data_IF_210461345628
#
_entry.id   IF_210461345628
#
_cell.length_a   1.000
_cell.length_b   1.000
_cell.length_c   1.000
_cell.angle_alpha   90.00
_cell.angle_beta   90.00
_cell.angle_gamma   90.00
#
_symmetry.space_group_name_H-M   'P 1'
#
loop_
_entity.id
_entity.type
_entity.pdbx_description
1 polymer ?
#
# COMPACT_ATOMS: atom_id res chain seq x y z
N UNK A 1 -17.43 -12.99 11.89
CA UNK A 1 -17.92 -13.18 13.43
C UNK A 1 -18.66 -14.33 14.29
N UNK A 2 -18.85 -15.80 13.38
CA UNK A 2 -18.65 -17.11 14.27
C UNK A 2 -17.67 -17.72 14.76
N UNK A 3 -16.78 -16.93 13.75
CA UNK A 3 -15.29 -17.57 14.59
C UNK A 3 -14.94 -16.79 15.80
N UNK A 4 -15.19 -15.48 15.95
CA UNK A 4 -15.75 -15.03 17.26
C UNK A 4 -16.17 -15.13 18.50
N UNK A 5 -17.23 -15.59 18.09
CA UNK A 5 -18.64 -16.42 18.95
C UNK A 5 -17.79 -17.89 19.27
N UNK A 6 -17.80 -18.56 18.71
CA UNK A 6 -17.07 -19.74 19.30
C UNK A 6 -15.62 -19.97 20.00
N UNK A 7 -14.86 -18.40 20.29
CA UNK A 7 -13.62 -18.69 20.97
C UNK A 7 -13.87 -17.48 21.43
N UNK A 8 -14.86 -17.06 22.10
CA UNK A 8 -15.28 -16.05 23.50
C UNK A 8 -16.03 -16.49 24.02
N UNK A 9 -15.84 -16.51 25.40
CA UNK A 9 -17.19 -17.11 26.50
C UNK A 9 -18.45 -16.01 26.18
N UNK A 10 -19.38 -16.85 26.89
CA UNK A 10 -20.50 -16.17 26.06
C UNK A 10 -21.17 -14.66 26.75
N UNK A 11 -20.30 -14.44 27.89
CA UNK A 11 -20.33 -13.54 29.03
C UNK A 11 -19.66 -12.12 28.42
N UNK A 12 -18.68 -12.46 27.59
CA UNK A 12 -17.86 -11.52 26.63
C UNK A 12 -17.95 -11.02 25.48
N UNK A 13 -19.20 -11.72 24.74
CA UNK A 13 -19.54 -12.01 23.59
C UNK A 13 -20.12 -10.51 23.52
N UNK A 14 -19.88 -9.46 22.36
CA UNK A 14 -20.60 -8.54 21.75
C UNK A 14 -21.51 -8.79 20.95
N UNK A 15 -22.66 -8.04 20.44
CA UNK A 15 -23.44 -8.31 19.67
C UNK A 15 -22.87 -8.41 18.07
N UNK A 16 -23.24 -8.65 16.96
CA UNK A 16 -22.66 -8.21 15.52
C UNK A 16 -22.46 -6.79 15.33
N UNK A 17 -23.70 -5.96 15.83
CA UNK A 17 -23.28 -4.38 15.27
C UNK A 17 -22.18 -3.38 15.83
N UNK A 18 -21.72 -4.77 17.17
CA UNK A 18 -20.49 -3.69 17.94
C UNK A 18 -19.55 -4.46 17.87
N UNK A 19 -19.37 -5.97 17.09
CA UNK A 19 -18.42 -6.65 16.77
C UNK A 19 -17.63 -6.24 15.37
N UNK A 20 -18.74 -5.46 14.54
CA UNK A 20 -18.36 -4.84 12.91
C UNK A 20 -17.76 -3.62 12.99
N UNK A 21 -18.12 -2.56 14.27
CA UNK A 21 -16.90 -1.70 14.49
C UNK A 21 -15.39 -1.74 14.49
N UNK A 22 -15.17 -3.10 15.03
CA UNK A 22 -13.45 -3.36 15.26
C UNK A 22 -13.26 -4.19 14.25
N UNK A 23 -14.13 -5.25 14.17
CA UNK A 23 -13.70 -6.22 13.16
C UNK A 23 -13.45 -6.39 11.74
N UNK A 24 -13.58 -5.39 11.13
CA UNK A 24 -13.20 -4.43 9.72
C UNK A 24 -11.56 -4.26 9.85
N UNK A 25 -11.55 -3.27 10.73
CA UNK A 25 -9.90 -3.34 11.25
C UNK A 25 -8.85 -3.72 11.39
N UNK A 26 -9.16 -5.22 12.43
CA UNK A 26 -8.81 -5.96 12.87
C UNK A 26 -8.25 -7.08 11.27
N UNK A 27 -9.34 -7.14 10.44
CA UNK A 27 -9.08 -8.08 8.89
C UNK A 27 -7.94 -7.06 8.56
N UNK A 28 -7.95 -6.31 8.30
CA UNK A 28 -7.19 -5.06 7.64
C UNK A 28 -5.78 -5.16 8.02
N UNK A 29 -5.71 -5.17 9.88
CA UNK A 29 -4.21 -5.57 10.44
C UNK A 29 -4.11 -6.96 9.97
N UNK A 30 -4.75 -8.02 9.67
CA UNK A 30 -4.27 -9.12 9.41
C UNK A 30 -4.10 -9.26 8.00
N UNK A 31 -4.63 -8.39 7.70
CA UNK A 31 -4.17 -7.94 5.69
C UNK A 31 -2.99 -8.11 5.52
N UNK A 32 -2.47 -6.85 6.42
CA UNK A 32 -0.63 -6.41 6.47
C UNK A 32 -0.29 -7.03 7.14
N UNK A 33 -0.28 -7.90 8.26
CA UNK A 33 0.52 -8.78 8.88
C UNK A 33 0.77 -9.63 8.14
N UNK A 34 -0.03 -10.51 6.96
CA UNK A 34 -0.01 -11.46 6.16
C UNK A 34 0.35 -10.88 4.70
N UNK A 35 0.78 -9.76 4.29
CA UNK A 35 1.41 -8.95 3.32
C UNK A 35 3.05 -8.68 3.17
N UNK A 36 3.53 -8.34 4.67
CA UNK A 36 4.50 -7.99 5.25
C UNK A 36 5.56 -9.15 5.56
N UNK A 37 4.63 -10.86 6.04
CA UNK A 37 5.54 -11.96 6.50
C UNK A 37 5.19 -11.86 7.69
N UNK A 38 5.22 -10.68 8.25
CA UNK A 38 5.17 -10.60 9.71
C UNK A 38 5.01 -12.01 10.44
N UNK A 39 5.99 -12.09 11.59
CA UNK A 39 6.02 -13.30 12.59
C UNK A 39 4.70 -13.35 13.48
N UNK A 40 3.49 -14.34 13.32
CA UNK A 40 2.26 -13.69 13.83
C UNK A 40 2.52 -14.13 15.54
N UNK A 41 3.64 -15.22 15.54
CA UNK A 41 3.81 -15.41 16.73
C UNK A 41 4.68 -14.36 17.45
N UNK A 42 5.61 -13.64 16.92
CA UNK A 42 5.98 -12.42 17.77
C UNK A 42 5.27 -11.25 17.93
N UNK A 43 4.68 -10.77 16.49
CA UNK A 43 3.65 -9.90 17.06
C UNK A 43 3.02 -9.79 17.92
N UNK A 44 1.86 -10.93 17.98
CA UNK A 44 0.72 -10.90 18.92
C UNK A 44 1.36 -11.34 20.35
N UNK A 45 2.39 -12.12 20.34
CA UNK A 45 2.43 -12.36 21.84
C UNK A 45 3.54 -10.26 22.46
N UNK A 46 3.88 -10.04 21.23
CA UNK A 46 4.52 -8.44 21.96
C UNK A 46 2.95 -7.80 22.42
N UNK A 47 1.88 -8.05 21.32
CA UNK A 47 1.49 -6.78 21.64
C UNK A 47 0.22 -7.59 22.67
N UNK A 48 0.27 -8.41 23.18
CA UNK A 48 -0.27 -9.27 24.56
C UNK A 48 0.18 -8.56 25.51
N UNK A 49 1.67 -8.64 25.44
CA UNK A 49 2.93 -8.64 26.84
C UNK A 49 2.45 -6.81 27.06
N UNK A 50 2.48 -5.96 25.82
CA UNK A 50 2.49 -4.38 25.79
C UNK A 50 0.70 -4.00 26.70
N UNK A 51 0.13 -4.94 25.99
CA UNK A 51 -1.32 -4.67 26.67
C UNK A 51 -1.67 -4.78 27.82
N UNK A 52 -1.07 -5.75 28.27
CA UNK A 52 -0.74 -6.08 30.03
C UNK A 52 0.15 -4.99 30.51
N UNK A 53 1.28 -4.99 30.34
CA UNK A 53 1.67 -3.50 30.69
C UNK A 53 1.00 -2.54 30.97
N UNK A 54 0.53 -1.89 29.65
CA UNK A 54 -0.68 -0.67 29.64
C UNK A 54 -1.81 -0.81 31.03
N UNK A 55 -1.81 -2.01 31.44
CA UNK A 55 -3.13 -1.99 32.21
C UNK A 55 -2.72 -2.13 33.32
N UNK A 56 -1.15 -2.81 33.68
CA UNK A 56 -0.43 -2.63 34.70
C UNK A 56 -0.32 -1.90 35.67
N UNK A 57 -1.83 -1.05 35.95
CA UNK A 57 -1.97 -0.01 36.98
C UNK A 57 -2.38 -0.53 37.96
N UNK A 58 -1.78 0.19 39.39
CA UNK A 58 -1.53 0.56 40.90
C UNK A 58 -3.12 -0.27 41.24
N UNK A 59 -4.16 -0.28 40.65
CA UNK A 59 -5.89 -0.88 40.82
C UNK A 59 -5.40 -2.35 40.44
N UNK A 60 -5.71 -2.96 41.70
CA UNK A 60 -6.28 -4.54 42.11
C UNK A 60 -6.90 -5.24 41.62
N UNK A 61 -8.31 -4.50 41.31
CA UNK A 61 -9.45 -4.73 40.35
C UNK A 61 -9.75 -3.96 39.31
N UNK A 62 -9.34 -4.79 38.53
CA UNK A 62 -9.72 -3.82 36.63
C UNK A 62 -11.34 -4.05 36.69
N UNK A 63 -11.85 -3.05 35.79
CA UNK A 63 -13.31 -3.12 35.64
C UNK A 63 -13.14 -3.88 34.55
N UNK A 64 -14.61 -4.37 34.56
CA UNK A 64 -15.04 -5.75 33.49
C UNK A 64 -14.92 -4.92 32.09
N UNK A 65 -14.77 -3.94 31.60
CA UNK A 65 -14.10 -3.57 30.33
C UNK A 65 -12.63 -3.33 30.29
N UNK A 66 -11.83 -3.34 31.34
CA UNK A 66 -10.72 -3.73 31.27
C UNK A 66 -10.25 -5.22 30.81
N UNK A 67 -10.82 -5.83 32.06
CA UNK A 67 -11.38 -7.44 31.76
C UNK A 67 -11.29 -7.62 30.68
N UNK A 68 -12.41 -7.09 29.34
CA UNK A 68 -12.68 -7.84 28.30
C UNK A 68 -11.61 -7.54 26.81
N UNK A 69 -11.24 -5.92 27.09
CA UNK A 69 -10.02 -5.65 26.62
C UNK A 69 -9.02 -6.40 26.53
N UNK A 70 -8.34 -6.94 27.82
CA UNK A 70 -7.11 -7.88 27.78
C UNK A 70 -7.58 -9.14 27.59
N UNK A 71 -9.12 -9.89 27.68
CA UNK A 71 -9.01 -10.85 26.91
C UNK A 71 -9.05 -10.83 25.76
N UNK A 72 -9.46 -9.88 25.05
CA UNK A 72 -9.46 -9.78 23.22
C UNK A 72 -7.84 -9.94 22.73
N UNK A 73 -6.73 -9.21 23.49
CA UNK A 73 -5.65 -9.37 22.94
C UNK A 73 -4.68 -10.04 22.98
N UNK A 74 -5.47 -11.05 24.41
CA UNK A 74 -4.61 -12.49 24.70
C UNK A 74 -5.19 -13.49 23.44
N UNK A 75 -6.57 -13.25 23.03
CA UNK A 75 -7.15 -14.12 21.82
C UNK A 75 -6.89 -14.40 20.47
N UNK A 76 -5.76 -12.57 20.50
CA UNK A 76 -6.21 -12.22 18.86
C UNK A 76 -5.17 -13.13 17.99
N UNK A 77 -4.37 -14.00 18.22
CA UNK A 77 -3.73 -14.56 17.55
C UNK A 77 -4.86 -16.21 17.28
N UNK A 78 -5.44 -16.63 18.50
CA UNK A 78 -6.56 -17.27 18.32
C UNK A 78 -7.31 -17.10 17.28
N UNK A 79 -7.75 -15.99 17.40
CA UNK A 79 -9.33 -15.55 16.06
C UNK A 79 -8.32 -15.52 14.64
N UNK A 80 -6.97 -15.32 14.47
CA UNK A 80 -5.81 -14.85 13.44
C UNK A 80 -6.00 -16.43 12.95
N UNK A 81 -5.38 -17.45 13.77
CA UNK A 81 -4.97 -18.52 13.17
C UNK A 81 -6.31 -19.53 12.87
N UNK A 82 -7.55 -18.98 13.21
CA UNK A 82 -8.56 -20.39 13.25
C UNK A 82 -9.30 -19.16 12.16
N UNK A 83 -9.13 -17.92 12.15
CA UNK A 83 -9.83 -17.12 10.59
C UNK A 83 -9.13 -17.64 9.31
N UNK A 84 -7.37 -17.76 9.53
CA UNK A 84 -6.65 -18.12 8.31
C UNK A 84 -6.98 -19.36 8.38
N UNK A 85 -6.81 -20.50 8.76
CA UNK A 85 -7.82 -22.05 8.94
C UNK A 85 -8.97 -21.86 7.65
N UNK A 86 -9.85 -21.44 8.41
CA UNK A 86 -10.94 -21.44 7.93
C UNK A 86 -11.16 -20.68 6.48
N UNK A 87 -10.51 -19.33 6.23
CA UNK A 87 -10.51 -18.85 4.24
C UNK A 87 -9.65 -19.92 4.13
N UNK A 88 -8.73 -20.98 4.12
CA UNK A 88 -8.31 -22.11 3.61
C UNK A 88 -8.82 -22.88 3.13
N UNK A 89 -9.86 -23.79 4.28
CA UNK A 89 -10.86 -24.11 3.48
C UNK A 89 -11.91 -24.25 2.56
N UNK A 90 -12.46 -23.21 2.75
CA UNK A 90 -12.93 -22.63 1.67
C UNK A 90 -12.45 -22.05 0.63
N UNK A 91 -11.77 -22.26 0.75
CA UNK A 91 -10.60 -21.96 -0.66
C UNK A 91 -11.04 -20.38 -1.27
N UNK A 92 -10.68 -19.33 0.19
CA UNK A 92 -11.42 -17.99 0.64
C UNK A 92 -10.37 -17.30 0.87
N UNK A 93 -10.14 -16.09 0.98
CA UNK A 93 -9.08 -15.17 1.78
C UNK A 93 -8.93 -13.72 0.98
N UNK A 94 -9.12 -12.66 2.37
CA UNK A 94 -8.46 -11.77 1.78
C UNK A 94 -7.11 -11.37 1.29
N UNK A 95 -6.67 -10.05 0.46
CA UNK A 95 -5.65 -10.44 -0.21
C UNK A 95 -4.26 -10.69 0.21
N UNK A 96 -3.97 -10.55 1.35
CA UNK A 96 -2.66 -10.60 1.94
C UNK A 96 -2.60 -12.34 1.81
N UNK A 97 -3.70 -13.52 2.21
CA UNK A 97 -3.61 -14.03 2.29
C UNK A 97 -3.34 -15.10 1.00
N UNK A 98 -4.07 -14.42 0.21
CA UNK A 98 -3.74 -14.89 -1.35
C UNK A 98 -3.02 -14.65 -2.04
N UNK A 99 -1.98 -13.56 -1.86
CA UNK A 99 -0.16 -13.09 -1.75
C UNK A 99 0.01 -13.93 -1.37
N UNK A 100 0.14 -14.75 -0.04
CA UNK A 100 0.95 -15.71 0.49
C UNK A 100 0.87 -17.17 -0.38
N UNK A 101 -0.46 -17.48 -0.35
CA UNK A 101 -0.19 -18.66 -1.81
C UNK A 101 -0.04 -18.69 -3.10
N UNK A 102 0.14 -17.53 -3.45
CA UNK A 102 1.04 -17.11 -4.97
C UNK A 102 2.15 -17.31 -4.36
N UNK A 103 2.89 -16.60 -3.58
CA UNK A 103 4.74 -16.96 -3.40
C UNK A 103 4.68 -17.97 -2.82
N UNK A 104 4.05 -18.95 -2.19
CA UNK A 104 4.03 -20.41 -1.97
C UNK A 104 4.16 -21.24 -3.20
N UNK A 105 2.89 -21.02 -4.18
CA UNK A 105 3.20 -21.60 -5.30
C UNK A 105 4.23 -20.49 -6.66
N UNK A 106 4.49 -19.60 -6.17
CA UNK A 106 5.41 -19.30 -7.57
C UNK A 106 6.53 -20.13 -7.70
N UNK A 107 7.27 -21.31 -7.32
CA UNK A 107 8.25 -21.72 -8.01
C UNK A 107 7.67 -23.14 -8.82
N UNK A 108 6.70 -23.43 -8.49
CA UNK A 108 5.65 -24.19 -9.16
C UNK A 108 5.56 -23.72 -10.42
N UNK A 109 5.28 -22.49 -10.28
CA UNK A 109 4.11 -21.42 -11.71
C UNK A 109 5.64 -20.91 -12.12
N UNK A 110 6.39 -21.18 -11.45
CA UNK A 110 7.85 -20.58 -12.97
C UNK A 110 8.54 -22.22 -13.15
N UNK A 111 8.64 -23.32 -12.83
CA UNK A 111 8.55 -24.53 -13.48
C UNK A 111 7.97 -24.96 -14.57
N UNK A 112 6.67 -24.67 -13.97
CA UNK A 112 5.28 -25.06 -15.55
C UNK A 112 4.71 -24.20 -16.50
N UNK A 113 5.41 -22.42 -16.10
CA UNK A 113 4.48 -22.03 -17.48
C UNK A 113 5.45 -22.13 -18.78
N UNK A 114 6.32 -22.78 -18.67
CA UNK A 114 7.15 -22.79 -19.65
C UNK A 114 8.48 -21.68 -20.12
N UNK A 115 8.86 -20.93 -20.98
CA UNK A 115 9.44 -20.17 -21.57
C UNK A 115 8.30 -18.65 -21.93
N UNK A 116 7.43 -18.83 -20.98
CA UNK A 116 6.96 -17.56 -21.02
C UNK A 116 7.71 -16.43 -20.48
N UNK A 117 7.52 -15.32 -20.41
CA UNK A 117 8.46 -13.84 -20.97
C UNK A 117 7.26 -13.23 -19.94
N UNK A 118 7.30 -13.07 -18.92
CA UNK A 118 6.91 -11.55 -18.03
C UNK A 118 7.73 -10.09 -17.92
N UNK A 119 6.79 -9.43 -18.29
CA UNK A 119 7.02 -8.05 -17.82
C UNK A 119 6.48 -7.45 -16.67
N UNK A 120 7.54 -6.76 -15.74
CA UNK A 120 6.88 -5.75 -14.37
C UNK A 120 7.10 -4.52 -15.26
N UNK A 121 5.87 -3.54 -15.17
CA UNK A 121 6.21 -2.45 -15.64
C UNK A 121 5.03 -1.02 -14.56
N UNK A 122 5.93 -0.22 -14.65
CA UNK A 122 4.96 0.92 -13.80
C UNK A 122 5.04 0.34 -12.29
N UNK A 123 5.94 -0.29 -11.56
CA UNK A 123 5.74 -0.60 -10.05
C UNK A 123 6.36 0.54 -9.30
N UNK A 124 6.52 0.98 -8.08
CA UNK A 124 7.69 1.72 -6.96
C UNK A 124 7.11 1.15 -5.66
N UNK A 125 6.42 1.44 -4.71
CA UNK A 125 6.60 0.60 -3.68
C UNK A 125 5.40 -1.05 -3.82
N UNK A 126 6.40 -1.73 -3.41
CA UNK A 126 5.76 -2.82 -3.28
C UNK A 126 6.07 -3.64 -1.83
N UNK A 127 4.54 -4.35 -1.20
CA UNK A 127 4.80 -5.29 -0.14
C UNK A 127 6.15 -6.34 -0.21
N UNK A 128 6.13 -6.97 0.79
CA UNK A 128 7.33 -7.85 1.01
C UNK A 128 6.85 -9.37 0.12
N UNK A 129 5.35 -9.91 0.17
CA UNK A 129 5.43 -10.40 -0.65
C UNK A 129 5.51 -10.34 -2.90
N UNK A 130 5.14 -9.16 -2.84
CA UNK A 130 4.97 -8.77 -3.89
C UNK A 130 6.59 -8.72 -4.58
N UNK A 131 7.77 -7.78 -3.65
CA UNK A 131 8.93 -7.99 -3.86
C UNK A 131 9.39 -9.13 -4.32
N UNK A 132 9.39 -9.79 -2.90
CA UNK A 132 9.18 -11.55 -3.34
C UNK A 132 9.19 -12.46 -4.83
N UNK A 133 8.15 -12.12 -4.97
CA UNK A 133 7.06 -12.85 -6.10
C UNK A 133 8.55 -12.05 -7.88
N UNK A 134 8.07 -10.98 -7.58
CA UNK A 134 9.07 -10.30 -8.70
C UNK A 134 11.03 -10.76 -8.83
N UNK A 135 11.31 -10.92 -7.57
CA UNK A 135 12.91 -11.17 -7.41
C UNK A 135 12.95 -12.67 -7.69
N UNK A 136 11.99 -13.43 -7.64
CA UNK A 136 11.89 -15.20 -8.04
C UNK A 136 11.72 -14.99 -9.66
N UNK A 137 10.96 -14.08 -10.26
CA UNK A 137 10.82 -14.45 -11.54
C UNK A 137 11.90 -14.46 -12.38
N UNK A 138 12.41 -12.52 -11.72
CA UNK A 138 13.46 -11.82 -12.24
C UNK A 138 14.67 -12.76 -12.60
N UNK A 139 15.31 -13.42 -10.96
CA UNK A 139 16.37 -14.49 -11.18
C UNK A 139 16.21 -15.58 -11.99
N UNK A 140 15.09 -16.22 -12.19
CA UNK A 140 14.79 -17.14 -13.20
C UNK A 140 15.05 -16.89 -14.31
N UNK A 141 15.59 -15.50 -15.08
CA UNK A 141 15.78 -15.13 -16.17
C UNK A 141 14.22 -15.13 -17.27
N UNK A 142 13.13 -15.06 -16.86
CA UNK A 142 12.33 -14.76 -17.51
C UNK A 142 11.43 -14.20 -17.10
N UNK A 143 12.02 -13.14 -16.46
CA UNK A 143 10.88 -12.06 -16.69
C UNK A 143 11.95 -10.01 -16.64
N UNK A 144 11.65 -9.26 -17.17
CA UNK A 144 12.00 -8.15 -16.91
C UNK A 144 10.94 -6.86 -16.39
N UNK A 145 12.06 -5.97 -15.90
CA UNK A 145 11.76 -4.61 -14.41
C UNK A 145 11.98 -3.75 -15.28
N UNK A 146 10.90 -2.99 -15.63
CA UNK A 146 10.90 -1.71 -16.19
C UNK A 146 10.65 -0.57 -14.90
N UNK A 147 11.32 0.10 -14.61
CA UNK A 147 11.13 1.33 -13.53
C UNK A 147 10.93 2.51 -13.94
N UNK A 148 9.59 3.36 -13.83
CA UNK A 148 9.41 4.65 -14.21
C UNK A 148 9.71 5.42 -13.50
N UNK A 149 11.50 5.67 -13.43
CA UNK A 149 12.13 6.59 -13.13
C UNK A 149 13.23 7.08 -13.58
N UNK A 150 13.69 8.57 -13.21
CA UNK A 150 14.98 9.19 -13.91
C UNK A 150 16.48 8.69 -13.63
N UNK A 151 16.99 8.60 -13.85
CA UNK A 151 18.23 8.53 -13.75
C UNK A 151 19.27 9.20 -12.46
N UNK A 152 19.07 10.77 -12.42
CA UNK A 152 19.16 11.69 -11.24
C UNK A 152 18.14 11.36 -9.97
N UNK A 153 17.06 10.75 -10.39
CA UNK A 153 16.65 10.45 -8.75
C UNK A 153 17.15 9.40 -8.06
N UNK A 154 18.04 8.38 -8.78
CA UNK A 154 18.61 7.36 -8.09
C UNK A 154 19.84 7.70 -6.94
N UNK A 155 20.42 8.77 -7.51
CA UNK A 155 21.74 9.39 -6.90
C UNK A 155 21.55 10.74 -6.02
N UNK A 156 20.23 11.29 -6.18
CA UNK A 156 19.60 12.66 -5.69
C UNK A 156 19.63 12.22 -4.01
N UNK A 157 19.94 13.36 -3.37
CA UNK A 157 20.14 13.57 -1.88
C UNK A 157 18.79 14.15 -1.21
N UNK A 158 18.29 14.87 -2.37
CA UNK A 158 17.45 15.80 -2.21
C UNK A 158 15.87 15.17 -2.95
N UNK A 159 15.42 14.32 -4.03
CA UNK A 159 14.77 13.71 -4.22
C UNK A 159 14.43 12.20 -3.67
N UNK A 160 13.62 11.84 -3.46
CA UNK A 160 13.02 10.46 -2.49
C UNK A 160 12.08 10.27 -3.44
N UNK A 161 11.85 10.45 -4.78
CA UNK A 161 10.97 9.72 -5.60
C UNK A 161 11.77 8.32 -6.31
N UNK A 162 12.93 7.63 -6.34
CA UNK A 162 13.79 6.75 -5.74
C UNK A 162 13.89 5.84 -4.99
N UNK A 163 13.36 6.40 -3.73
CA UNK A 163 13.34 5.59 -2.38
C UNK A 163 13.49 4.34 -2.40
N UNK A 164 12.29 3.44 -2.64
CA UNK A 164 11.54 2.20 -2.83
C UNK A 164 12.48 1.07 -4.04
N UNK A 165 12.81 2.25 -4.89
CA UNK A 165 13.93 1.45 -6.27
C UNK A 165 15.26 1.37 -5.77
N UNK A 166 15.52 2.18 -4.97
CA UNK A 166 17.06 2.39 -4.19
C UNK A 166 17.00 0.96 -3.29
N UNK A 167 16.03 1.06 -2.35
CA UNK A 167 15.77 -0.22 -1.25
C UNK A 167 15.96 -1.93 -2.21
N UNK A 168 15.22 -1.67 -3.62
CA UNK A 168 15.14 -2.90 -4.48
C UNK A 168 16.83 -3.26 -4.80
N UNK A 169 17.26 -2.32 -5.38
CA UNK A 169 18.45 -2.41 -5.80
C UNK A 169 19.46 -2.54 -4.73
N UNK A 170 19.50 -2.75 -4.06
CA UNK A 170 20.45 -2.98 -2.62
C UNK A 170 20.15 -3.83 -2.12
N UNK A 171 19.08 -4.39 -1.95
CA UNK A 171 18.41 -5.75 -1.38
C UNK A 171 18.45 -7.02 -2.24
N UNK A 172 18.05 -6.68 -3.27
CA UNK A 172 16.97 -7.56 -4.23
C UNK A 172 19.00 -8.66 -5.14
N UNK A 173 19.26 -9.50 -4.55
CA UNK A 173 20.25 -10.46 -5.47
C UNK A 173 20.33 -10.20 -6.90
N UNK A 174 19.12 -10.25 -7.02
CA UNK A 174 19.21 -9.61 -8.54
C UNK A 174 19.69 -9.08 -9.31
N UNK A 175 20.15 -7.57 -8.63
CA UNK A 175 21.03 -6.65 -8.72
C UNK A 175 22.34 -6.62 -8.07
N UNK A 176 22.70 -7.88 -7.93
CA UNK A 176 24.34 -8.08 -7.62
C UNK A 176 25.41 -8.25 -8.74
N UNK A 177 24.64 -8.79 -9.70
CA UNK A 177 25.46 -8.73 -11.00
C UNK A 177 25.04 -8.01 -12.30
N UNK A 178 23.90 -7.64 -11.88
CA UNK A 178 22.97 -6.68 -13.33
C UNK A 178 22.61 -4.84 -12.62
N UNK A 179 22.64 -3.98 -13.56
CA UNK A 179 22.41 -2.21 -13.03
C UNK A 179 21.20 -2.33 -13.75
N UNK A 180 20.52 -1.01 -13.45
CA UNK A 180 19.57 -0.94 -13.96
C UNK A 180 19.44 -0.71 -15.71
N UNK A 181 19.03 -0.83 -16.68
CA UNK A 181 18.93 -0.70 -17.85
C UNK A 181 18.13 0.87 -17.92
N UNK A 182 18.88 1.62 -18.37
CA UNK A 182 18.27 2.86 -18.48
C UNK A 182 17.78 3.13 -20.13
N UNK A 183 16.32 3.32 -20.29
CA UNK A 183 15.58 3.93 -21.62
C UNK A 183 15.70 4.95 -21.66
N UNK A 184 15.37 6.10 -21.02
CA UNK A 184 15.35 7.25 -20.91
C UNK A 184 15.77 8.25 -19.96
N UNK A 185 16.49 9.59 -19.91
CA UNK A 185 16.89 10.45 -18.96
C UNK A 185 16.33 11.73 -19.34
N UNK A 186 14.86 11.96 -19.03
CA UNK A 186 14.55 12.99 -19.59
C UNK A 186 14.28 14.39 -18.55
N UNK A 187 14.53 13.94 -17.04
CA UNK A 187 14.34 14.97 -16.08
C UNK A 187 15.27 15.88 -15.96
N UNK A 188 16.71 15.23 -15.86
CA UNK A 188 17.68 16.55 -16.34
C UNK A 188 17.20 17.38 -17.64
N UNK A 189 16.59 17.14 -18.84
CA UNK A 189 16.80 17.92 -19.46
C UNK A 189 16.09 19.48 -19.09
N UNK A 190 16.02 20.74 -20.22
CA UNK A 190 15.85 21.82 -19.81
C UNK A 190 14.39 21.48 -20.26
N UNK A 191 13.72 22.43 -18.84
CA UNK A 191 12.16 22.83 -18.87
C UNK A 191 12.47 24.16 -18.61
N UNK A 192 10.72 24.59 -19.76
CA UNK A 192 10.34 25.63 -19.62
C UNK A 192 9.79 25.71 -18.41
N UNK A 193 10.07 26.93 -16.42
CA UNK A 193 9.27 26.27 -15.89
C UNK A 193 9.05 28.25 -15.23
N UNK A 194 7.34 28.48 -15.24
CA UNK A 194 6.71 29.46 -15.40
C UNK A 194 6.30 29.52 -13.58
N UNK A 195 7.02 30.31 -12.92
CA UNK A 195 6.20 30.99 -11.19
C UNK A 195 5.51 32.19 -11.31
N UNK A 196 4.43 31.89 -10.82
CA UNK A 196 3.54 32.87 -11.13
C UNK A 196 2.49 33.22 -10.23
N UNK A 197 2.75 34.37 -9.31
CA UNK A 197 1.92 35.02 -7.87
C UNK A 197 0.61 35.33 -7.84
N UNK A 198 -0.30 35.11 -7.91
CA UNK A 198 -1.65 35.60 -7.99
C UNK A 198 -2.18 35.37 -6.81
N UNK A 199 -2.98 36.56 -6.02
CA UNK A 199 -3.50 36.62 -5.11
C UNK A 199 -4.94 36.37 -4.50
N UNK A 200 -4.97 35.41 -3.78
CA UNK A 200 -6.39 34.58 -3.06
C UNK A 200 -6.43 33.33 -4.06
N UNK A 201 -6.92 32.04 -3.47
CA UNK A 201 -7.17 31.05 -4.29
C UNK A 201 -7.81 31.00 -5.31
N UNK A 202 -9.11 31.60 -5.27
CA UNK A 202 -10.12 32.03 -6.52
C UNK A 202 -9.11 32.92 -7.46
N UNK A 203 -8.53 33.62 -7.11
CA UNK A 203 -7.83 34.10 -8.04
C UNK A 203 -6.68 33.48 -9.15
N UNK A 204 -6.15 32.59 -8.45
CA UNK A 204 -5.36 31.43 -8.55
C UNK A 204 -5.66 30.35 -10.16
N UNK A 205 -7.40 30.11 -9.40
CA UNK A 205 -8.37 29.06 -10.07
C UNK A 205 -8.42 29.99 -11.41
N UNK A 206 -9.04 30.81 -11.46
CA UNK A 206 -9.29 31.96 -12.17
C UNK A 206 -8.32 32.22 -13.71
N UNK A 207 -6.90 32.55 -13.03
CA UNK A 207 -5.61 32.56 -13.63
C UNK A 207 -5.77 31.46 -14.66
N UNK A 208 -5.16 30.62 -14.11
CA UNK A 208 -4.95 29.19 -14.58
C UNK A 208 -6.20 28.63 -15.81
N UNK A 209 -7.64 29.00 -15.42
CA UNK A 209 -8.71 29.15 -16.45
C UNK A 209 -8.17 29.56 -17.68
N UNK A 210 -7.93 30.87 -17.66
CA UNK A 210 -7.29 31.69 -18.57
C UNK A 210 -6.19 31.41 -19.22
N UNK A 211 -5.61 30.69 -18.69
CA UNK A 211 -4.21 30.12 -19.55
C UNK A 211 -4.92 29.08 -20.27
N UNK A 212 -5.36 27.67 -20.08
CA UNK A 212 -6.57 27.22 -20.38
C UNK A 212 -7.33 27.97 -21.82
N UNK A 213 -7.96 28.42 -21.21
CA UNK A 213 -8.35 29.22 -22.40
C UNK A 213 -7.81 29.42 -23.76
N UNK A 214 -6.58 30.01 -23.00
CA UNK A 214 -5.74 30.78 -24.46
C UNK A 214 -4.76 29.13 -25.11
N UNK A 215 -4.55 27.90 -24.92
CA UNK A 215 -4.12 26.82 -25.00
C UNK A 215 -5.27 26.18 -25.65
N UNK A 216 -6.61 26.44 -25.49
CA UNK A 216 -7.25 25.52 -25.61
C UNK A 216 -7.45 24.30 -27.30
N UNK A 217 -6.51 25.36 -28.21
CA UNK A 217 -6.27 24.97 -29.43
C UNK A 217 -5.32 23.81 -29.66
N UNK A 218 -4.38 24.46 -28.61
CA UNK A 218 -3.09 23.78 -28.53
C UNK A 218 -2.79 22.11 -28.72
N UNK A 219 -2.62 21.25 -29.35
CA UNK A 219 -2.77 19.62 -29.12
C UNK A 219 -1.97 19.22 -27.65
N UNK A 220 -1.78 19.80 -26.52
CA UNK A 220 -0.91 19.70 -25.38
C UNK A 220 -1.77 18.80 -24.83
N UNK A 221 -1.55 17.44 -24.22
CA UNK A 221 -2.06 17.49 -22.82
C UNK A 221 -1.54 18.13 -21.57
N UNK A 222 -2.71 18.87 -21.31
CA UNK A 222 -2.44 19.69 -19.85
C UNK A 222 -3.02 18.62 -18.84
N UNK A 223 -2.08 18.75 -17.62
CA UNK A 223 -2.47 18.05 -16.15
C UNK A 223 -2.85 19.57 -15.49
N UNK A 224 -4.35 19.04 -14.71
CA UNK A 224 -3.75 20.20 -13.51
C UNK A 224 -3.28 20.00 -12.42
N UNK A 225 -2.53 20.09 -11.25
CA UNK A 225 -1.86 19.47 -9.97
C UNK A 225 -2.30 20.55 -9.15
N UNK A 226 -3.79 20.33 -8.28
CA UNK A 226 -3.66 21.34 -7.08
C UNK A 226 -3.23 20.78 -5.82
N UNK A 227 -2.28 21.73 -5.36
CA UNK A 227 -1.40 21.84 -3.79
C UNK A 227 -2.71 21.27 -2.57
N UNK A 228 -3.65 21.88 -2.61
CA UNK A 228 -4.91 22.17 -2.30
C UNK A 228 -5.91 21.39 -2.55
N UNK A 229 -6.89 20.94 -2.28
CA UNK A 229 -8.32 20.03 -2.51
C UNK A 229 -9.14 21.00 -2.88
N UNK A 230 -8.91 21.80 -1.87
CA UNK A 230 -10.46 23.14 -1.42
C UNK A 230 -10.17 23.72 -2.68
N UNK A 231 -9.51 23.89 -3.77
CA UNK A 231 -9.68 24.28 -4.96
C UNK A 231 -10.32 23.89 -6.01
N UNK A 232 -10.69 22.50 -5.71
CA UNK A 232 -10.72 21.61 -7.08
C UNK A 232 -12.32 22.39 -7.50
N UNK A 233 -13.18 22.48 -6.53
CA UNK A 233 -14.71 23.20 -7.10
C UNK A 233 -14.34 24.60 -7.63
N UNK A 234 -13.90 25.75 -7.18
CA UNK A 234 -13.27 26.95 -7.82
C UNK A 234 -12.55 26.70 -8.92
N UNK A 235 -11.29 25.53 -9.29
CA UNK A 235 -11.21 24.97 -10.55
C UNK A 235 -12.13 25.03 -11.48
N UNK A 236 -12.53 23.97 -11.54
CA UNK A 236 -13.90 23.37 -12.22
C UNK A 236 -14.81 24.63 -12.77
N UNK A 237 -15.53 25.29 -12.14
CA UNK A 237 -16.24 26.48 -12.30
C UNK A 237 -15.36 27.54 -12.92
N UNK A 238 -13.63 27.50 -12.81
CA UNK A 238 -12.99 28.43 -13.63
C UNK A 238 -12.80 27.92 -14.92
N UNK A 239 -12.53 26.99 -15.85
CA UNK A 239 -12.35 26.26 -16.88
C UNK A 239 -13.40 26.92 -18.10
N UNK A 240 -13.05 26.78 -18.90
CA UNK A 240 -13.80 27.30 -20.26
C UNK A 240 -14.60 26.13 -20.68
N UNK A 241 -15.51 27.08 -21.43
CA UNK A 241 -16.63 25.76 -21.25
C UNK A 241 -16.34 25.58 -23.13
N UNK A 242 -16.07 23.83 -23.62
CA UNK A 242 -15.62 23.59 -24.65
C UNK A 242 -14.73 22.13 -24.75
N UNK A 243 -14.68 22.02 -22.82
CA UNK A 243 -13.55 20.85 -22.68
C UNK A 243 -14.78 19.91 -22.42
N UNK A 244 -14.28 18.98 -23.48
CA UNK A 244 -15.43 17.51 -23.49
C UNK A 244 -14.91 16.52 -22.21
N UNK A 245 -13.93 16.42 -22.12
CA UNK A 245 -13.34 15.51 -21.38
C UNK A 245 -12.66 16.23 -20.12
N UNK A 246 -12.60 16.03 -18.73
CA UNK A 246 -11.91 16.35 -17.46
C UNK A 246 -11.50 15.41 -16.87
#
# INVERSE_FOLDING_TARGET
YNIYLENTPKNKQEGFEDFIKWGRTLIQDFNLIDKEIIDTNQVFDYLKAVKEMDHWSLDKNPTEVVKRHLYFWSNIKVYYNKFYRHLLNIKSGYQGVLEKKALENTPNYIQNSGKVNHIFVGFNALNKIESLIIEAFLKNGFAEIYWDIDKISINSSFNNSAFFINQYRNKWSYYNDKEITWINDNYSKKKNIHAIGVSKNIGQAKYIGEIIKKNINTQHNTAIVLGDESLLIPMLNSLPKGIEDI
#
